data_IF_165421585322
#
_entry.id   IF_165421585322
#
_cell.length_a   1.000
_cell.length_b   1.000
_cell.length_c   1.000
_cell.angle_alpha   90.00
_cell.angle_beta   90.00
_cell.angle_gamma   90.00
#
_symmetry.space_group_name_H-M   'P 1'
#
loop_
_entity.id
_entity.type
_entity.pdbx_description
1 polymer ?
#
# COMPACT_ATOMS: atom_id res chain seq x y z
N UNK A 1 0.48 -10.06 -0.17
CA UNK A 1 -0.90 -9.95 -0.25
C UNK A 1 -1.86 -9.71 -1.43
N UNK A 2 -1.26 -9.17 -2.88
CA UNK A 2 -2.20 -9.11 -4.23
C UNK A 2 -2.69 -10.17 -4.41
N UNK A 3 -2.22 -12.02 -4.06
CA UNK A 3 -2.10 -12.48 -4.97
C UNK A 3 -3.52 -13.67 -3.70
N UNK A 4 -4.03 -12.48 -2.43
CA UNK A 4 -5.08 -13.58 -1.78
C UNK A 4 -6.83 -13.53 -2.57
N UNK A 5 -6.41 -12.11 -3.35
CA UNK A 5 -8.18 -11.93 -3.54
C UNK A 5 -8.10 -12.75 -5.14
N UNK A 6 -6.95 -13.09 -5.60
CA UNK A 6 -7.01 -13.88 -7.08
C UNK A 6 -7.78 -14.84 -7.19
N UNK A 7 -7.72 -15.88 -5.93
CA UNK A 7 -8.93 -16.66 -5.94
C UNK A 7 -10.19 -16.75 -6.04
N UNK A 8 -10.34 -15.48 -5.56
CA UNK A 8 -12.05 -15.06 -4.92
C UNK A 8 -12.55 -14.10 -6.54
N UNK A 9 -11.69 -12.83 -6.53
CA UNK A 9 -11.92 -12.19 -7.53
C UNK A 9 -11.84 -12.06 -9.00
N UNK A 10 -10.74 -13.15 -9.06
CA UNK A 10 -10.12 -13.11 -10.12
C UNK A 10 -9.49 -11.72 -11.28
N UNK A 11 -9.24 -11.28 -10.70
CA UNK A 11 -8.87 -9.41 -11.33
C UNK A 11 -7.89 -9.76 -12.79
N UNK A 12 -8.22 -9.14 -13.70
CA UNK A 12 -6.99 -9.20 -15.09
C UNK A 12 -5.78 -8.76 -14.46
N UNK A 13 -5.65 -7.62 -13.00
CA UNK A 13 -4.30 -7.36 -12.44
C UNK A 13 -4.41 -7.00 -11.32
N UNK A 14 -3.29 -6.78 -10.92
CA UNK A 14 -2.80 -6.08 -9.34
C UNK A 14 -1.99 -5.34 -9.32
N UNK A 15 -2.23 -4.05 -8.74
CA UNK A 15 -1.16 -3.03 -8.62
C UNK A 15 -1.24 -2.82 -7.03
N UNK A 16 0.00 -2.72 -6.65
CA UNK A 16 0.58 -3.87 -5.52
C UNK A 16 1.57 -2.44 -5.15
N UNK A 17 1.90 -1.89 -3.32
CA UNK A 17 2.96 -1.09 -3.11
C UNK A 17 2.54 0.37 -3.37
N UNK A 18 1.16 0.33 -3.22
CA UNK A 18 0.41 2.04 -3.31
C UNK A 18 0.97 2.47 -5.74
N UNK A 19 1.46 1.42 -6.11
CA UNK A 19 1.62 1.85 -7.93
C UNK A 19 3.25 1.73 -8.05
N UNK A 20 3.66 0.97 -7.03
CA UNK A 20 5.20 0.61 -7.29
C UNK A 20 5.35 -1.04 -7.82
N UNK A 21 4.41 -1.87 -8.20
CA UNK A 21 4.06 -2.97 -8.95
C UNK A 21 3.09 -3.16 -9.50
N UNK A 22 3.05 -4.13 -10.33
CA UNK A 22 2.06 -4.23 -11.38
C UNK A 22 1.65 -5.52 -11.91
N UNK A 23 1.08 -6.25 -11.55
CA UNK A 23 0.81 -7.78 -11.75
C UNK A 23 -0.18 -7.59 -13.17
N UNK A 24 0.12 -8.15 -14.09
CA UNK A 24 -1.17 -8.31 -15.17
C UNK A 24 -1.35 -9.78 -15.95
N UNK A 25 -2.03 -10.34 -15.66
CA UNK A 25 -2.33 -11.55 -16.54
C UNK A 25 -1.66 -12.74 -15.63
N UNK A 26 -1.61 -12.47 -14.58
CA UNK A 26 -0.35 -13.50 -13.69
C UNK A 26 0.79 -13.07 -14.07
N UNK A 27 1.34 -11.78 -14.52
CA UNK A 27 2.67 -11.87 -14.96
C UNK A 27 3.27 -10.38 -14.33
N UNK A 28 4.57 -10.31 -13.41
CA UNK A 28 4.95 -8.91 -13.36
C UNK A 28 5.40 -8.50 -14.70
N UNK A 29 4.74 -6.97 -14.49
CA UNK A 29 4.74 -5.91 -16.00
C UNK A 29 5.66 -5.09 -15.76
N UNK A 30 5.48 -4.54 -14.34
CA UNK A 30 6.17 -3.17 -13.92
C UNK A 30 6.39 -2.99 -12.51
N UNK A 31 8.08 -2.78 -12.45
CA UNK A 31 8.36 -2.63 -11.04
C UNK A 31 8.44 -1.14 -11.04
N UNK A 32 8.97 -0.07 -10.04
CA UNK A 32 9.60 1.04 -9.56
C UNK A 32 10.39 1.18 -8.40
N UNK A 33 11.20 -0.11 -8.16
CA UNK A 33 12.09 -0.09 -6.93
C UNK A 33 13.08 1.10 -6.04
N UNK A 34 13.21 1.49 -5.43
CA UNK A 34 13.90 2.53 -4.67
C UNK A 34 14.99 2.25 -4.63
N UNK A 35 16.19 3.36 -4.90
CA UNK A 35 17.45 3.19 -4.98
C UNK A 35 17.93 2.53 -3.91
N UNK A 36 19.03 1.64 -3.90
CA UNK A 36 20.00 1.15 -2.60
C UNK A 36 20.61 1.63 -1.65
N UNK A 37 21.07 3.11 -2.34
CA UNK A 37 21.23 4.32 -1.53
C UNK A 37 19.99 4.33 -0.64
N UNK A 38 19.12 4.53 -0.70
CA UNK A 38 17.58 4.91 -0.33
C UNK A 38 17.21 4.05 1.20
N UNK A 39 17.07 2.90 0.72
CA UNK A 39 17.09 1.58 1.37
C UNK A 39 17.95 1.35 2.36
N UNK A 40 19.25 1.75 2.29
CA UNK A 40 20.57 1.76 3.03
C UNK A 40 20.19 2.88 3.71
N UNK A 41 20.05 4.00 3.49
CA UNK A 41 19.58 5.51 4.37
C UNK A 41 18.76 5.05 5.65
N UNK A 42 17.14 4.23 4.76
CA UNK A 42 16.23 4.53 5.98
C UNK A 42 16.58 2.97 6.87
N UNK A 43 17.28 2.01 6.70
CA UNK A 43 17.62 1.27 7.67
C UNK A 43 19.16 1.58 8.30
N UNK A 44 20.06 2.49 8.15
CA UNK A 44 20.60 3.04 9.34
C UNK A 44 20.18 4.40 10.17
N UNK A 45 19.07 4.94 9.25
CA UNK A 45 18.00 5.82 10.46
C UNK A 45 17.39 4.99 11.52
N UNK A 46 16.61 4.12 10.95
CA UNK A 46 15.47 3.17 12.08
C UNK A 46 16.79 2.20 12.96
N UNK A 47 17.74 2.36 12.44
CA UNK A 47 18.89 1.18 13.39
C UNK A 47 19.25 2.25 14.45
N UNK A 48 19.90 3.70 14.54
CA UNK A 48 20.23 4.71 14.74
C UNK A 48 18.75 5.22 16.12
N UNK A 49 17.78 5.71 15.19
CA UNK A 49 16.69 5.56 16.48
C UNK A 49 16.24 4.88 16.70
N UNK A 50 16.36 3.09 17.01
CA UNK A 50 15.91 2.51 17.33
C UNK A 50 14.16 1.54 16.95
N UNK A 51 14.17 2.06 15.89
CA UNK A 51 13.16 2.14 15.21
C UNK A 51 12.61 0.49 14.30
N UNK A 52 11.48 -0.12 14.16
CA UNK A 52 11.08 -1.16 13.51
C UNK A 52 11.00 -0.84 12.20
N UNK A 53 11.75 -1.88 11.51
CA UNK A 53 11.83 -1.98 9.77
C UNK A 53 11.42 -2.75 9.04
N UNK A 54 10.69 -2.89 8.04
CA UNK A 54 10.20 -3.87 7.55
C UNK A 54 10.34 -3.24 5.84
N UNK A 55 10.79 -3.80 4.76
CA UNK A 55 11.28 -4.00 3.36
C UNK A 55 10.36 -4.84 2.69
N UNK A 56 9.88 -4.29 1.66
CA UNK A 56 8.57 -5.29 0.82
C UNK A 56 9.08 -5.14 -0.35
N UNK A 57 9.77 -5.87 -1.32
CA UNK A 57 9.10 -6.20 -2.29
C UNK A 57 8.33 -7.17 -2.95
N UNK A 58 8.01 -7.64 -4.39
CA UNK A 58 7.54 -7.93 -4.97
C UNK A 58 7.23 -9.68 -4.37
N UNK A 59 7.86 -10.15 -3.67
CA UNK A 59 8.30 -11.55 -3.04
C UNK A 59 8.09 -11.74 -1.92
N UNK A 60 8.96 -10.78 -0.94
CA UNK A 60 9.34 -10.86 0.30
C UNK A 60 9.15 -9.55 0.89
N UNK A 61 9.09 -9.92 2.60
CA UNK A 61 9.42 -8.74 3.24
C UNK A 61 9.93 -9.30 4.58
N UNK A 62 11.20 -8.14 4.15
CA UNK A 62 12.28 -8.40 5.01
C UNK A 62 11.91 -7.46 6.49
N UNK A 63 12.34 -8.12 7.41
CA UNK A 63 12.49 -7.39 8.77
C UNK A 63 13.47 -7.73 9.66
N UNK A 64 13.80 -6.13 10.33
CA UNK A 64 14.51 -6.08 11.17
C UNK A 64 14.04 -6.68 12.68
N UNK A 65 14.93 -6.98 13.58
CA UNK A 65 14.53 -7.97 14.54
C UNK A 65 13.11 -7.35 15.45
N UNK A 66 13.54 -6.06 16.00
CA UNK A 66 12.92 -4.93 16.55
C UNK A 66 11.32 -4.73 15.89
N UNK A 67 11.16 -5.14 14.51
CA UNK A 67 10.02 -5.49 14.08
C UNK A 67 9.43 -6.58 13.94
N UNK A 68 10.07 -7.79 13.81
CA UNK A 68 9.65 -8.85 13.81
C UNK A 68 8.91 -9.19 15.82
N UNK A 69 10.43 -8.33 16.55
CA UNK A 69 8.98 -8.35 17.94
C UNK A 69 7.90 -8.05 18.06
N UNK A 70 7.77 -6.85 17.91
CA UNK A 70 6.78 -6.09 17.74
C UNK A 70 5.55 -6.56 16.90
N UNK A 71 5.38 -7.58 16.01
CA UNK A 71 4.60 -8.30 15.33
C UNK A 71 3.42 -9.41 16.39
N UNK A 72 4.94 -9.59 17.34
CA UNK A 72 4.47 -11.02 18.35
C UNK A 72 4.01 -9.86 19.33
N UNK A 73 4.39 -8.78 19.69
CA UNK A 73 3.66 -8.46 20.98
C UNK A 73 2.25 -8.17 20.66
N UNK A 74 2.00 -7.20 19.51
CA UNK A 74 1.10 -6.73 18.86
C UNK A 74 -0.22 -7.15 18.30
N UNK A 75 -0.12 -8.35 17.74
CA UNK A 75 -0.90 -9.01 17.08
C UNK A 75 -0.70 -10.10 17.58
N UNK A 76 -1.27 -10.75 19.13
CA UNK A 76 -0.56 -12.14 19.17
C UNK A 76 -1.90 -13.02 19.17
N UNK A 77 -3.40 -12.15 19.06
CA UNK A 77 -4.11 -12.92 18.63
C UNK A 77 -4.49 -13.25 16.93
N UNK A 78 -4.22 -12.51 16.14
CA UNK A 78 -3.46 -12.39 14.42
C UNK A 78 -2.60 -13.98 14.37
N UNK A 79 -1.85 -14.02 14.98
CA UNK A 79 -0.89 -14.92 14.94
C UNK A 79 -1.41 -16.45 15.43
N UNK A 80 -2.46 -16.64 15.77
CA UNK A 80 -3.20 -17.72 16.41
C UNK A 80 -4.44 -17.99 15.79
N UNK A 81 -5.25 -17.03 14.39
CA UNK A 81 -6.13 -17.21 13.91
C UNK A 81 -6.36 -17.14 12.51
N UNK A 82 -4.53 -17.74 12.00
CA UNK A 82 -4.18 -17.47 10.93
C UNK A 82 -4.59 -18.27 9.89
N UNK A 83 -5.41 -18.21 8.66
CA UNK A 83 -5.45 -19.54 8.13
C UNK A 83 -4.53 -20.20 7.61
N UNK A 84 -4.62 -21.53 7.12
CA UNK A 84 -3.54 -22.27 6.44
C UNK A 84 -2.61 -21.44 5.17
N UNK A 85 -3.47 -20.26 4.25
CA UNK A 85 -2.66 -19.65 3.93
C UNK A 85 -1.72 -18.26 4.05
N UNK A 86 -2.43 -18.05 5.30
CA UNK A 86 -1.88 -16.63 6.11
C UNK A 86 -0.41 -17.61 6.62
N UNK A 87 -0.56 -19.11 7.02
CA UNK A 87 0.87 -19.82 7.15
C UNK A 87 1.72 -19.76 6.23
N UNK A 88 1.21 -19.73 4.78
CA UNK A 88 1.91 -20.14 4.04
C UNK A 88 3.16 -18.70 3.44
N UNK A 89 2.19 -17.56 4.16
CA UNK A 89 2.87 -16.40 3.26
C UNK A 89 4.08 -16.20 4.48
N UNK A 90 3.70 -16.60 5.90
CA UNK A 90 5.35 -16.47 7.27
C UNK A 90 6.56 -16.93 6.24
N UNK A 91 6.46 -17.85 5.16
CA UNK A 91 7.93 -18.24 4.16
C UNK A 91 8.20 -17.29 3.66
N UNK A 92 7.04 -15.92 3.03
CA UNK A 92 7.78 -14.72 2.85
C UNK A 92 7.95 -14.04 3.84
N UNK A 93 8.43 -13.88 4.66
CA UNK A 93 8.60 -13.18 5.78
C UNK A 93 10.37 -13.25 5.86
N UNK A 94 11.29 -12.21 5.98
CA UNK A 94 12.43 -13.20 5.61
C UNK A 94 13.67 -11.80 6.90
N UNK A 95 14.54 -12.93 7.66
CA UNK A 95 15.23 -11.52 8.52
C UNK A 95 15.76 -10.94 7.66
N UNK A 96 16.13 -9.61 7.76
CA UNK A 96 17.36 -8.59 7.22
C UNK A 96 18.72 -9.25 6.69
N UNK A 97 19.36 -9.89 8.02
CA UNK A 97 20.46 -10.47 7.99
C UNK A 97 20.62 -11.24 7.17
N UNK A 98 19.53 -12.26 6.66
CA UNK A 98 20.07 -13.31 5.84
C UNK A 98 19.81 -13.11 4.37
N UNK A 99 19.95 -12.27 3.83
CA UNK A 99 19.50 -12.38 2.40
C UNK A 99 19.77 -11.48 1.57
N UNK A 100 20.30 -10.71 0.15
CA UNK A 100 20.52 -9.32 -0.23
C UNK A 100 18.42 -9.46 -0.27
N UNK A 101 18.20 -7.89 0.08
CA UNK A 101 17.27 -7.61 -0.04
C UNK A 101 17.88 -6.83 -1.37
N UNK A 102 16.97 -6.66 -2.80
CA UNK A 102 16.58 -6.01 -3.91
C UNK A 102 15.54 -5.68 -4.01
N UNK A 103 15.36 -4.89 -5.48
CA UNK A 103 13.67 -4.28 -5.47
C UNK A 103 13.27 -3.96 -4.55
N UNK A 104 13.32 -3.16 -3.79
CA UNK A 104 12.67 -3.12 -3.00
C UNK A 104 11.55 -2.05 -3.03
N UNK A 105 10.13 -2.05 -2.77
CA UNK A 105 9.08 -1.48 -4.04
C UNK A 105 8.47 0.13 -2.63
N UNK A 106 8.97 -0.92 -1.27
CA UNK A 106 8.35 0.39 -0.23
C UNK A 106 8.82 -0.10 1.31
N UNK A 107 8.91 0.73 2.29
CA UNK A 107 9.88 0.60 3.48
C UNK A 107 8.62 0.88 4.19
N UNK A 108 7.79 0.03 5.48
CA UNK A 108 7.19 0.29 6.72
C UNK A 108 8.36 0.39 7.61
N UNK A 109 8.27 1.54 8.60
CA UNK A 109 8.40 1.78 9.51
C UNK A 109 7.75 2.15 11.27
N UNK A 110 8.34 1.75 12.05
CA UNK A 110 7.71 1.75 13.53
C UNK A 110 8.23 1.99 14.72
N UNK A 111 7.92 2.77 15.31
CA UNK A 111 8.22 3.83 16.54
C UNK A 111 7.51 3.73 17.66
N UNK A 112 7.94 3.39 18.84
CA UNK A 112 7.13 3.17 20.22
C UNK A 112 6.90 4.48 21.07
N UNK A 113 7.76 5.60 20.55
CA UNK A 113 7.72 7.38 20.89
C UNK A 113 7.31 8.05 19.99
N UNK A 114 6.75 9.55 19.90
CA UNK A 114 6.80 10.31 19.71
C UNK A 114 7.94 10.56 19.16
N UNK A 115 8.83 11.17 20.06
CA UNK A 115 9.88 11.55 19.81
C UNK A 115 10.87 10.77 18.40
N UNK A 116 10.52 9.54 18.85
CA UNK A 116 11.59 8.60 18.02
C UNK A 116 11.21 9.07 16.06
N UNK A 117 9.73 8.77 16.64
CA UNK A 117 9.26 9.08 15.26
C UNK A 117 9.12 10.65 14.42
N UNK A 118 9.28 11.89 15.33
CA UNK A 118 9.42 13.49 14.79
C UNK A 118 10.72 13.04 14.23
N UNK A 119 11.68 12.72 14.95
CA UNK A 119 13.64 12.58 14.43
C UNK A 119 13.79 11.68 13.36
N UNK A 120 13.19 10.59 12.79
CA UNK A 120 12.94 9.94 12.03
C UNK A 120 12.14 10.97 10.62
N UNK A 121 11.27 11.89 10.68
CA UNK A 121 10.10 12.06 9.71
C UNK A 121 11.30 13.85 9.70
N UNK A 122 12.02 14.32 10.53
CA UNK A 122 12.78 15.43 10.08
C UNK A 122 13.94 15.12 9.23
N UNK A 123 14.25 13.73 9.09
CA UNK A 123 15.34 13.49 8.42
C UNK A 123 15.10 12.61 6.93
N UNK A 124 14.06 12.69 6.77
CA UNK A 124 13.79 12.10 5.75
C UNK A 124 14.25 13.02 4.42
N UNK A 125 14.59 11.96 3.55
CA UNK A 125 15.35 12.91 2.24
C UNK A 125 14.15 13.06 0.90
N UNK A 126 14.41 14.41 0.42
CA UNK A 126 13.47 14.88 -0.44
C UNK A 126 13.58 13.83 -1.61
N UNK A 127 12.58 13.55 -2.42
CA UNK A 127 12.32 12.43 -2.99
C UNK A 127 11.14 11.12 -2.15
N UNK A 128 11.46 11.32 -0.97
CA UNK A 128 10.32 10.15 -0.13
C UNK A 128 9.05 10.85 -0.03
N UNK A 129 8.51 10.21 0.10
CA UNK A 129 6.74 10.40 0.64
C UNK A 129 6.28 9.05 1.57
N UNK A 130 5.98 10.09 3.02
CA UNK A 130 6.05 9.25 3.98
C UNK A 130 4.56 9.63 4.40
N UNK A 131 3.78 8.32 4.50
CA UNK A 131 1.86 8.21 4.78
C UNK A 131 2.46 7.82 6.40
N UNK A 132 1.88 9.00 7.10
CA UNK A 132 2.01 8.43 8.64
C UNK A 132 0.14 7.95 9.17
N UNK A 133 0.74 6.93 10.06
CA UNK A 133 -0.33 6.20 10.57
C UNK A 133 0.05 6.27 12.08
N UNK A 134 -0.89 6.96 12.97
CA UNK A 134 -0.94 7.02 14.58
C UNK A 134 -1.80 6.01 15.14
N UNK A 135 -1.41 5.24 15.89
CA UNK A 135 -1.93 4.25 16.84
C UNK A 135 -1.65 5.09 18.37
N UNK A 136 -2.64 4.17 19.37
CA UNK A 136 -2.52 4.28 20.45
C UNK A 136 -1.23 4.50 20.96
N UNK A 137 -0.08 3.75 20.78
CA UNK A 137 1.02 3.26 21.20
C UNK A 137 1.97 3.04 20.23
N UNK A 138 1.85 3.04 18.95
CA UNK A 138 2.64 3.05 18.18
C UNK A 138 2.54 4.25 17.08
N UNK A 139 3.54 4.22 16.66
CA UNK A 139 3.65 5.54 15.73
C UNK A 139 3.85 4.77 14.43
N UNK A 140 3.89 4.82 13.10
CA UNK A 140 3.71 4.32 11.77
C UNK A 140 3.64 4.85 11.01
N UNK A 141 4.74 4.43 9.49
CA UNK A 141 4.55 5.39 8.50
C UNK A 141 5.01 4.80 7.37
N UNK A 142 4.61 4.26 6.23
CA UNK A 142 4.84 3.92 5.20
C UNK A 142 5.40 4.49 4.06
N UNK A 143 7.36 4.48 3.67
CA UNK A 143 7.70 5.11 2.99
C UNK A 143 7.84 4.76 1.45
N UNK A 144 7.55 5.52 0.61
CA UNK A 144 7.45 5.55 -0.75
C UNK A 144 8.56 6.61 -1.22
N UNK A 145 8.88 6.40 -3.06
CA UNK A 145 9.35 7.15 -3.53
C UNK A 145 8.35 8.21 -3.99
N UNK A 146 8.54 9.47 -4.25
CA UNK A 146 7.52 10.60 -4.80
C UNK A 146 6.56 10.59 -6.31
N UNK A 147 7.86 9.71 -6.40
CA UNK A 147 7.47 9.24 -8.20
C UNK A 147 5.93 8.10 -8.37
N UNK A 148 6.13 7.47 -6.94
CA UNK A 148 5.42 6.31 -6.59
C UNK A 148 3.69 7.05 -6.12
N UNK A 149 2.71 6.76 -6.76
CA UNK A 149 1.42 6.79 -6.13
C UNK A 149 0.26 6.07 -7.06
N UNK A 150 -1.24 5.20 -6.07
CA UNK A 150 -1.69 5.16 -6.54
C UNK A 150 -2.08 5.50 -7.99
N UNK A 151 -2.61 7.14 -7.98
CA UNK A 151 -2.80 7.37 -9.39
C UNK A 151 -1.52 7.21 -10.62
N UNK A 152 -0.07 7.40 -10.33
CA UNK A 152 0.87 6.70 -11.06
C UNK A 152 1.22 5.39 -11.39
N UNK A 153 0.46 4.11 -10.47
CA UNK A 153 -0.03 3.08 -10.79
C UNK A 153 -0.94 2.61 -11.71
N UNK A 154 -2.53 3.69 -11.44
CA UNK A 154 -3.02 3.19 -12.56
C UNK A 154 -2.97 3.82 -13.54
N UNK A 155 -2.07 5.14 -13.85
CA UNK A 155 -1.92 5.45 -15.53
C UNK A 155 -1.37 4.81 -16.05
N UNK A 156 -0.31 3.71 -15.46
CA UNK A 156 0.83 2.87 -15.75
C UNK A 156 0.40 2.01 -16.35
N UNK A 157 -0.79 1.27 -15.57
CA UNK A 157 -1.99 0.25 -16.29
C UNK A 157 -3.02 0.66 -17.26
N UNK A 158 -3.30 1.60 -17.75
CA UNK A 158 -3.88 2.45 -18.50
C UNK A 158 -3.39 2.47 -19.49
N UNK A 159 -2.14 3.02 -19.60
CA UNK A 159 -1.00 2.94 -20.42
C UNK A 159 -0.65 1.72 -21.17
N UNK A 160 -0.32 0.73 -20.11
CA UNK A 160 0.07 -0.56 -20.39
C UNK A 160 -1.39 -1.49 -21.33
N UNK A 161 -2.76 -1.36 -21.12
CA UNK A 161 -3.61 -1.64 -22.05
C UNK A 161 -4.26 -1.16 -22.94
N UNK A 162 -3.60 0.35 -23.22
CA UNK A 162 -4.06 1.20 -24.50
C UNK A 162 -5.20 1.44 -24.07
N UNK A 163 -5.46 1.96 -23.00
CA UNK A 163 -6.99 2.70 -22.52
C UNK A 163 -6.96 4.48 -22.39
N UNK A 164 -8.00 4.47 -22.36
CA UNK A 164 -8.20 6.63 -22.16
C UNK A 164 -8.65 6.00 -20.51
N UNK A 165 -7.84 7.07 -19.76
CA UNK A 165 -8.21 7.79 -18.56
C UNK A 165 -9.41 7.91 -18.17
N UNK A 166 -10.31 8.63 -19.07
CA UNK A 166 -11.20 9.49 -18.97
C UNK A 166 -12.61 8.13 -18.88
N UNK A 167 -12.24 6.67 -19.12
CA UNK A 167 -13.13 5.29 -19.06
C UNK A 167 -12.22 4.50 -17.93
N UNK A 168 -11.48 5.26 -17.00
CA UNK A 168 -11.10 4.29 -16.02
C UNK A 168 -12.35 4.77 -14.55
N UNK A 169 -12.55 3.94 -13.99
CA UNK A 169 -13.44 3.87 -13.21
C UNK A 169 -12.26 4.09 -11.41
N UNK A 170 -12.49 4.13 -10.55
CA UNK A 170 -12.03 4.08 -9.39
C UNK A 170 -12.66 4.40 -7.85
N UNK A 171 -12.48 3.42 -7.06
CA UNK A 171 -13.07 2.99 -5.73
C UNK A 171 -11.95 3.78 -4.39
N UNK A 172 -12.68 4.83 -3.78
CA UNK A 172 -11.62 4.90 -2.49
C UNK A 172 -12.11 5.64 -1.28
N UNK A 173 -11.43 5.49 -0.32
CA UNK A 173 -11.61 5.53 0.91
C UNK A 173 -10.47 6.44 1.89
N UNK A 174 -9.03 6.24 1.67
CA UNK A 174 -8.33 7.23 2.00
C UNK A 174 -7.62 7.86 1.45
N UNK A 175 -6.80 8.95 2.09
CA UNK A 175 -6.16 10.11 1.74
C UNK A 175 -5.22 10.07 0.63
N UNK A 176 -4.69 8.65 0.27
CA UNK A 176 -3.83 7.83 -0.87
C UNK A 176 -4.63 7.41 -2.00
N UNK A 177 -5.86 7.35 -1.94
CA UNK A 177 -6.96 7.74 -3.16
C UNK A 177 -7.03 8.64 -3.90
N UNK A 178 -6.83 9.87 -3.09
CA UNK A 178 -7.13 11.53 -3.98
C UNK A 178 -6.22 11.61 -5.15
N UNK A 179 -5.58 11.08 -5.20
CA UNK A 179 -4.52 11.46 -6.49
C UNK A 179 -5.25 10.65 -7.48
N UNK A 180 -5.47 8.90 -7.26
CA UNK A 180 -5.99 8.24 -8.12
C UNK A 180 -7.27 8.92 -8.72
N UNK A 181 -8.35 9.39 -7.87
CA UNK A 181 -9.57 9.61 -7.85
C UNK A 181 -9.29 11.72 -9.47
N UNK A 182 -8.14 11.97 -9.13
CA UNK A 182 -8.11 13.26 -9.65
C UNK A 182 -8.11 12.63 -11.37
N UNK A 183 -7.44 11.16 -11.40
CA UNK A 183 -7.09 10.92 -12.64
C UNK A 183 -7.35 10.01 -13.53
N UNK A 184 -8.68 9.36 -12.97
CA UNK A 184 -10.10 8.18 -13.26
C UNK A 184 -10.92 8.80 -14.01
N UNK A 185 -11.40 9.12 -15.32
CA UNK A 185 -12.93 9.66 -15.63
C UNK A 185 -13.99 9.60 -15.00
N UNK A 186 -14.08 8.33 -13.61
CA UNK A 186 -15.07 7.79 -12.87
C UNK A 186 -14.54 7.97 -11.51
N UNK A 187 -14.38 8.86 -10.32
CA UNK A 187 -14.15 8.22 -9.16
C UNK A 187 -15.33 8.37 -8.13
N UNK A 188 -15.07 7.36 -7.48
CA UNK A 188 -16.70 7.47 -6.28
C UNK A 188 -15.45 6.96 -5.32
N UNK A 189 -15.86 7.80 -4.13
CA UNK A 189 -15.55 7.63 -2.77
C UNK A 189 -16.66 6.35 -1.90
N UNK A 190 -15.95 6.22 -0.92
CA UNK A 190 -17.09 5.07 -0.10
C UNK A 190 -17.24 5.99 1.05
N UNK A 191 -18.61 5.50 1.09
CA UNK A 191 -19.09 5.82 2.00
C UNK A 191 -18.70 6.63 3.53
N UNK A 192 -17.75 5.49 4.34
CA UNK A 192 -16.85 5.84 5.19
C UNK A 192 -15.64 6.53 5.25
N UNK A 193 -15.65 7.22 3.78
CA UNK A 193 -14.29 8.21 3.81
C UNK A 193 -14.70 9.57 4.21
N UNK A 194 -13.34 10.03 4.65
CA UNK A 194 -13.18 11.47 5.34
C UNK A 194 -13.95 12.48 4.19
N UNK A 195 -13.85 13.67 4.76
CA UNK A 195 -14.19 14.81 3.55
C UNK A 195 -13.49 15.34 2.72
N UNK A 196 -12.49 14.93 2.44
CA UNK A 196 -11.20 15.18 1.71
C UNK A 196 -11.40 14.22 0.34
N UNK A 197 -11.45 12.74 0.96
CA UNK A 197 -11.74 11.94 -0.16
C UNK A 197 -12.96 11.72 -0.99
N UNK A 198 -13.63 12.89 0.03
CA UNK A 198 -15.38 12.74 -0.41
C UNK A 198 -15.48 14.31 -1.64
N UNK A 199 -14.79 15.15 -1.23
CA UNK A 199 -14.59 16.33 -2.21
C UNK A 199 -13.64 15.86 -3.38
N UNK A 200 -13.18 15.08 -3.21
CA UNK A 200 -12.45 14.88 -4.94
C UNK A 200 -13.25 13.50 -5.58
N UNK A 201 -14.16 13.51 -5.08
CA UNK A 201 -15.02 12.44 -5.89
C UNK A 201 -16.29 12.95 -6.37
N UNK A 202 -16.43 12.51 -7.89
CA UNK A 202 -18.07 12.64 -8.90
C UNK A 202 -19.15 12.04 -8.02
N UNK A 203 -18.80 10.53 -7.21
CA UNK A 203 -20.01 10.15 -6.35
C UNK A 203 -19.80 9.41 -4.93
N UNK A 204 -20.86 9.62 -4.05
CA UNK A 204 -20.53 8.90 -2.86
C UNK A 204 -21.78 8.21 -2.63
N UNK A 205 -20.55 6.32 -2.33
CA UNK A 205 -21.94 5.63 -2.42
C UNK A 205 -21.62 5.08 -0.70
N UNK A 206 -22.15 3.81 -0.64
CA UNK A 206 -22.58 3.44 0.60
C UNK A 206 -20.76 2.64 1.48
N UNK A 207 -20.62 2.58 2.49
CA UNK A 207 -19.52 1.89 2.63
C UNK A 207 -19.19 0.39 2.70
N UNK A 208 -18.19 -0.13 2.80
CA UNK A 208 -18.38 -1.68 2.08
C UNK A 208 -19.05 -2.46 3.17
N UNK A 209 -19.42 -2.44 4.62
CA UNK A 209 -20.36 -3.05 5.11
C UNK A 209 -21.58 -3.35 4.61
N UNK A 210 -22.53 -1.89 3.74
CA UNK A 210 -23.44 -1.95 3.05
C UNK A 210 -23.34 -1.92 1.49
N UNK A 211 -22.79 -2.89 1.05
CA UNK A 211 -22.09 -2.87 -0.26
C UNK A 211 -22.11 -2.11 -1.48
N UNK A 212 -21.78 -0.78 -1.02
CA UNK A 212 -21.35 0.29 -1.48
C UNK A 212 -20.54 0.47 -2.94
N UNK A 213 -19.71 -0.38 -3.21
CA UNK A 213 -19.34 -1.00 -4.78
C UNK A 213 -20.02 -1.40 -5.68
N UNK A 214 -21.42 -2.28 -5.26
CA UNK A 214 -22.30 -3.34 -6.24
C UNK A 214 -23.07 -2.06 -6.15
N UNK A 215 -23.97 -1.36 -5.24
CA UNK A 215 -24.27 -0.22 -5.82
C UNK A 215 -24.06 0.80 -6.78
N UNK A 216 -23.23 1.71 -6.22
CA UNK A 216 -22.24 2.21 -7.75
C UNK A 216 -22.43 1.64 -8.68
N UNK A 217 -21.80 0.28 -9.37
CA UNK A 217 -21.95 0.04 -10.33
C UNK A 217 -23.10 -0.29 -10.89
N UNK A 218 -24.13 -0.44 -10.05
CA UNK A 218 -25.10 -1.09 -10.42
C UNK A 218 -26.33 0.23 -10.79
N UNK A 219 -25.93 1.72 -10.05
CA UNK A 219 -26.40 2.71 -10.62
C UNK A 219 -25.77 3.88 -11.77
N UNK A 220 -24.36 3.24 -11.96
CA UNK A 220 -23.98 3.90 -13.03
C UNK A 220 -23.95 2.90 -14.17
N UNK A 221 -24.02 1.55 -14.58
CA UNK A 221 -24.31 0.15 -15.22
C UNK A 221 -26.02 0.82 -15.60
N UNK A 222 -26.80 1.25 -15.33
CA UNK A 222 -28.20 1.50 -15.16
C UNK A 222 -28.36 3.06 -16.67
N UNK A 223 -26.99 3.80 -16.66
CA UNK A 223 -26.81 5.06 -17.18
C UNK A 223 -26.27 5.15 -18.38
N UNK A 224 -25.26 3.67 -18.47
CA UNK A 224 -23.87 3.42 -19.61
C UNK A 224 -24.78 3.03 -21.09
N UNK A 225 -26.04 2.02 -20.45
CA UNK A 225 -26.87 2.00 -21.61
C UNK A 225 -28.03 2.84 -22.11
#
# INVERSE_FOLDING_TARGET
MAMEYNDVIHPDGVVFCNGAGIILNDRLVYTRPMAAEDVSFLRNLCSQLHGGLQLLNETYSFQNLLNGILILLVFPKHARSLSIEQRKRRKSMVWMNRYHWQDILKADVFFFTEKQADQFYAQIREGMQVFQTRGRHLYQAEIMMDSVSKASGVMKVVELLGMDPADAWCFGDSINDVEMMQVCGHAIAMGNAGSMVKDACDYVTDDSSHDGIAKALEYYGSRIT
#
